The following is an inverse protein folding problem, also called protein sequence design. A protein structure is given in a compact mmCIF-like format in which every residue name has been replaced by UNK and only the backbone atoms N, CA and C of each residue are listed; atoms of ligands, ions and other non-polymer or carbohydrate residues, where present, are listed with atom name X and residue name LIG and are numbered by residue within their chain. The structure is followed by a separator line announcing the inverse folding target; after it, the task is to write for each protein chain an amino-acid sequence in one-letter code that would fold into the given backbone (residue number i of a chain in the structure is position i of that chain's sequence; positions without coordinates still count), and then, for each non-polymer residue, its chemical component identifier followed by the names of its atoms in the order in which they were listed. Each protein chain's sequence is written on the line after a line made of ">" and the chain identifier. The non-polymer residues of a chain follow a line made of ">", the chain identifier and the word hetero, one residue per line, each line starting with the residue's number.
data_IF_628753505967
#
_entry.id   IF_628753505967
#
_cell.length_a   1.000
_cell.length_b   1.000
_cell.length_c   1.000
_cell.angle_alpha   90.00
_cell.angle_beta   90.00
_cell.angle_gamma   90.00
#
_symmetry.space_group_name_H-M   'P 1'
#
loop_
_entity.id
_entity.type
_entity.pdbx_description
1 polymer ?
#
# COMPACT_ATOMS: atom_id res chain seq x y z
N UNK A 1 33.89 -25.59 22.43
CA UNK A 1 31.94 -24.85 23.36
C UNK A 1 31.53 -23.89 22.61
N UNK A 2 30.63 -24.42 21.98
CA UNK A 2 29.57 -24.00 21.30
C UNK A 2 29.56 -22.73 21.71
N UNK A 3 29.65 -21.53 21.00
CA UNK A 3 28.81 -20.20 20.92
C UNK A 3 27.96 -20.02 20.84
N UNK A 4 26.72 -19.45 21.61
CA UNK A 4 25.12 -18.83 21.54
C UNK A 4 25.22 -18.40 20.48
N UNK A 5 24.46 -19.35 19.70
CA UNK A 5 23.61 -18.56 17.93
C UNK A 5 22.59 -17.25 18.91
N UNK A 6 23.30 -15.77 18.41
CA UNK A 6 22.25 -14.78 18.69
C UNK A 6 21.14 -15.09 17.77
N UNK A 7 19.69 -15.15 18.82
CA UNK A 7 18.36 -15.46 18.42
C UNK A 7 18.03 -14.49 17.03
N UNK A 8 18.18 -15.14 15.85
CA UNK A 8 17.93 -14.05 14.60
C UNK A 8 16.55 -13.39 15.02
N UNK A 9 16.61 -11.82 15.31
CA UNK A 9 15.83 -10.84 15.17
C UNK A 9 14.51 -10.87 14.26
N UNK A 10 14.63 -11.49 12.79
CA UNK A 10 14.20 -11.99 11.82
C UNK A 10 12.56 -12.98 12.29
N UNK A 11 13.02 -14.24 13.23
CA UNK A 11 12.66 -15.01 13.57
C UNK A 11 11.55 -14.60 14.96
N UNK A 12 11.71 -13.23 15.30
CA UNK A 12 10.48 -12.53 15.95
C UNK A 12 9.20 -11.84 15.43
N UNK A 13 9.51 -12.24 14.40
CA UNK A 13 8.73 -10.90 12.98
C UNK A 13 7.31 -11.88 13.20
N UNK A 14 6.42 -11.78 13.45
CA UNK A 14 4.68 -12.37 13.32
C UNK A 14 4.33 -12.26 12.00
N UNK A 15 3.49 -12.78 11.34
CA UNK A 15 3.23 -13.14 9.73
C UNK A 15 2.45 -11.80 9.39
N UNK A 16 2.14 -10.84 10.52
CA UNK A 16 1.48 -9.61 10.55
C UNK A 16 1.90 -8.60 9.90
N UNK A 17 3.18 -8.62 10.66
CA UNK A 17 4.74 -7.66 10.33
C UNK A 17 5.39 -8.00 9.16
N UNK A 18 5.33 -9.29 8.87
CA UNK A 18 6.10 -9.29 7.37
C UNK A 18 4.92 -9.00 6.51
N UNK A 19 3.87 -9.31 6.47
CA UNK A 19 2.35 -9.16 5.22
C UNK A 19 2.69 -7.20 5.40
N UNK A 20 2.75 -6.76 6.80
CA UNK A 20 3.27 -5.23 6.53
C UNK A 20 4.30 -4.89 5.62
N UNK A 21 4.96 -5.29 5.76
CA UNK A 21 6.55 -5.17 5.25
C UNK A 21 6.64 -5.53 3.91
N UNK A 22 6.15 -6.52 3.21
CA UNK A 22 5.71 -6.72 1.94
C UNK A 22 5.03 -6.01 1.45
N UNK A 23 3.70 -5.35 2.25
CA UNK A 23 2.91 -4.62 1.60
C UNK A 23 3.62 -2.82 1.05
N UNK A 24 3.79 -2.28 2.33
CA UNK A 24 5.16 -1.14 2.18
C UNK A 24 6.14 -1.40 0.78
N UNK A 25 6.88 -2.86 0.57
CA UNK A 25 7.81 -2.32 -0.34
C UNK A 25 6.95 -2.67 -1.65
N UNK A 26 6.09 -2.93 -1.63
CA UNK A 26 4.61 -2.97 -2.90
C UNK A 26 4.18 -2.05 -3.28
N UNK A 27 4.05 -0.75 -1.92
CA UNK A 27 3.51 0.69 -2.64
C UNK A 27 4.94 0.93 -2.66
N UNK A 28 6.06 0.86 -2.19
CA UNK A 28 7.15 1.74 -2.33
C UNK A 28 7.79 1.75 -4.45
N UNK A 29 7.43 0.16 -4.41
CA UNK A 29 8.25 -0.10 -5.98
C UNK A 29 6.96 0.94 -6.72
N UNK A 30 5.57 0.53 -6.71
CA UNK A 30 4.50 1.01 -7.05
C UNK A 30 4.32 2.85 -7.59
N UNK A 31 4.67 3.05 -6.12
CA UNK A 31 5.14 4.71 -6.35
C UNK A 31 6.60 4.84 -7.45
N UNK A 32 7.35 4.41 -6.87
CA UNK A 32 8.89 4.29 -8.18
C UNK A 32 8.65 3.93 -9.61
N UNK A 33 8.11 2.77 -10.33
CA UNK A 33 7.37 2.57 -11.23
C UNK A 33 6.63 3.44 -11.84
N UNK A 34 5.67 3.59 -11.43
CA UNK A 34 4.05 4.50 -11.94
C UNK A 34 4.27 6.32 -11.73
N UNK A 35 5.58 6.53 -11.88
CA UNK A 35 5.93 7.99 -12.02
C UNK A 35 5.36 8.91 -12.72
N UNK A 36 5.14 7.87 -14.28
CA UNK A 36 4.98 8.58 -15.67
C UNK A 36 3.64 8.97 -15.39
N UNK A 37 3.58 10.96 -16.09
CA UNK A 37 2.34 11.12 -16.12
C UNK A 37 1.87 10.62 -17.23
N UNK A 38 0.65 10.24 -16.98
CA UNK A 38 -0.46 10.45 -17.52
C UNK A 38 -1.46 11.30 -17.51
N UNK A 39 -2.23 11.80 -18.40
CA UNK A 39 -3.53 12.76 -19.08
C UNK A 39 -4.57 11.93 -18.26
N UNK A 40 -5.23 12.32 -17.70
CA UNK A 40 -6.70 12.02 -17.00
C UNK A 40 -8.10 12.85 -17.40
N UNK A 41 -8.96 12.32 -17.82
CA UNK A 41 -10.14 13.51 -18.35
C UNK A 41 -10.87 13.34 -16.98
N UNK A 42 -10.93 14.01 -15.79
CA UNK A 42 -12.39 13.78 -14.87
C UNK A 42 -13.05 14.67 -15.43
N UNK A 43 -14.95 14.25 -15.60
CA UNK A 43 -15.52 15.29 -15.82
C UNK A 43 -15.37 16.60 -16.91
N UNK A 44 -15.19 16.50 -17.77
CA UNK A 44 -14.39 18.09 -18.67
C UNK A 44 -13.21 18.41 -18.39
N UNK A 45 -12.34 18.21 -16.87
CA UNK A 45 -10.88 18.76 -16.82
C UNK A 45 -9.78 17.55 -17.04
N UNK A 46 -8.96 17.84 -17.61
CA UNK A 46 -7.67 17.06 -17.89
C UNK A 46 -6.86 17.33 -16.77
N UNK A 47 -6.66 16.54 -16.46
CA UNK A 47 -5.56 16.35 -14.96
C UNK A 47 -4.35 15.80 -15.14
N UNK A 48 -3.14 16.37 -15.43
CA UNK A 48 -2.00 16.03 -15.65
C UNK A 48 -1.52 15.02 -14.15
N UNK A 49 -1.88 13.84 -14.00
CA UNK A 49 -1.36 13.06 -12.78
C UNK A 49 -0.38 12.35 -13.28
N UNK A 50 1.05 11.83 -11.99
CA UNK A 50 1.64 10.50 -12.17
C UNK A 50 0.38 9.31 -11.53
N UNK A 51 0.36 8.38 -12.00
CA UNK A 51 -0.47 7.23 -12.30
C UNK A 51 -0.61 6.86 -10.93
N UNK A 52 -0.07 6.74 -10.14
CA UNK A 52 0.44 6.14 -8.57
C UNK A 52 -0.35 6.64 -7.98
N UNK A 53 -0.88 8.09 -8.10
CA UNK A 53 -1.73 9.49 -7.29
C UNK A 53 -2.99 9.19 -7.55
N UNK A 54 -3.52 8.71 -8.59
CA UNK A 54 -4.66 8.38 -8.96
C UNK A 54 -5.13 7.12 -8.51
N UNK A 55 -4.55 5.81 -8.95
CA UNK A 55 -4.79 4.79 -8.51
C UNK A 55 -4.33 4.80 -6.50
N UNK A 56 -3.86 5.46 -5.93
CA UNK A 56 -3.81 5.54 -4.54
C UNK A 56 -4.97 6.02 -4.16
N UNK A 57 -5.34 7.47 -4.07
CA UNK A 57 -6.88 7.80 -3.89
C UNK A 57 -7.97 7.42 -4.21
N UNK A 58 -8.23 6.49 -5.63
CA UNK A 58 -9.16 5.38 -5.69
C UNK A 58 -9.08 4.54 -4.70
N UNK A 59 -8.26 3.91 -4.41
CA UNK A 59 -8.03 2.66 -3.66
C UNK A 59 -8.39 2.87 -2.25
N UNK A 60 -7.70 4.67 -1.84
CA UNK A 60 -8.30 4.97 -0.35
C UNK A 60 -9.70 5.37 -0.32
N UNK A 61 -10.32 5.95 -1.34
CA UNK A 61 -11.89 5.98 -1.81
C UNK A 61 -12.74 4.55 -1.18
N UNK A 62 -12.26 3.28 -1.91
CA UNK A 62 -12.65 2.04 -1.83
C UNK A 62 -12.99 1.66 -0.82
N UNK A 63 -11.46 2.31 -0.06
CA UNK A 63 -11.22 1.29 1.20
C UNK A 63 -12.46 1.88 2.56
N UNK A 64 -11.99 3.41 2.71
CA UNK A 64 -13.13 4.30 3.36
C UNK A 64 -14.60 3.92 3.05
N UNK A 65 -15.24 3.74 1.55
CA UNK A 65 -16.53 3.06 1.48
C UNK A 65 -16.99 1.95 2.02
N UNK A 66 -15.40 0.77 2.29
CA UNK A 66 -15.74 -0.49 2.86
C UNK A 66 -15.52 -0.33 4.35
N UNK A 67 -15.04 0.61 4.83
CA UNK A 67 -15.03 0.79 6.64
C UNK A 67 -16.25 1.47 6.91
N UNK A 68 -16.70 2.52 5.84
CA UNK A 68 -18.21 2.96 6.23
C UNK A 68 -19.18 1.65 6.39
N UNK A 69 -19.11 0.79 5.34
CA UNK A 69 -20.06 -0.75 4.72
C UNK A 69 -20.02 -1.59 5.49
N UNK A 70 -18.76 -1.83 6.32
CA UNK A 70 -18.47 -2.88 7.34
C UNK A 70 -19.23 -2.85 8.65
N UNK A 71 -19.20 -1.34 9.24
CA UNK A 71 -19.98 -0.60 10.32
C UNK A 71 -21.65 -1.21 10.38
N UNK A 72 -21.89 -1.14 9.33
CA UNK A 72 -23.61 -1.98 9.28
C UNK A 72 -23.99 -2.92 9.42
N UNK A 73 -23.20 -3.80 9.62
CA UNK A 73 -23.36 -5.43 9.61
C UNK A 73 -23.11 -5.58 10.98
N UNK A 74 -23.66 -5.37 12.43
CA UNK A 74 -24.20 -5.20 13.93
C UNK A 74 -25.45 -5.50 14.05
#
# INVERSE_FOLDING_TARGET
>A
MTEPSKPSVLARISPKQWLAIALTVLVLAFIIENRHKVDIEFLLITVTSPMWVVLSATLLIGWIIGLLTRRTRR
#
